data_IF_170137856198
#
_entry.id   IF_170137856198
#
_cell.length_a   1.000
_cell.length_b   1.000
_cell.length_c   1.000
_cell.angle_alpha   90.00
_cell.angle_beta   90.00
_cell.angle_gamma   90.00
#
_symmetry.space_group_name_H-M   'P 1'
#
loop_
_entity.id
_entity.type
_entity.pdbx_description
1 polymer ?
#
# COMPACT_ATOMS: atom_id res chain seq x y z
N UNK A 1 -44.21 -68.96 -22.28
CA UNK A 1 -43.46 -68.58 -20.82
C UNK A 1 -41.91 -67.91 -21.10
N UNK A 2 -41.88 -67.14 -22.26
CA UNK A 2 -40.31 -66.21 -22.92
C UNK A 2 -40.99 -64.84 -23.19
N UNK A 3 -41.87 -64.09 -22.57
CA UNK A 3 -42.20 -62.33 -22.87
C UNK A 3 -42.28 -61.90 -21.47
N UNK A 4 -42.41 -62.57 -20.60
CA UNK A 4 -42.38 -62.23 -18.94
C UNK A 4 -40.87 -61.85 -18.35
N UNK A 5 -39.68 -62.54 -19.27
CA UNK A 5 -38.27 -62.23 -18.72
C UNK A 5 -37.97 -60.81 -18.65
N UNK A 6 -38.40 -60.44 -20.07
CA UNK A 6 -37.86 -59.15 -20.61
C UNK A 6 -38.48 -57.90 -20.24
N UNK A 7 -39.67 -57.73 -19.24
CA UNK A 7 -39.89 -56.70 -19.16
C UNK A 7 -39.38 -56.21 -17.19
N UNK A 8 -39.27 -57.18 -16.15
CA UNK A 8 -38.29 -57.00 -15.51
C UNK A 8 -36.53 -56.86 -15.60
N UNK A 9 -35.98 -56.96 -16.42
CA UNK A 9 -35.02 -56.44 -16.72
C UNK A 9 -34.79 -54.89 -16.80
N UNK A 10 -35.61 -54.13 -17.85
CA UNK A 10 -35.29 -52.93 -17.67
C UNK A 10 -36.19 -52.05 -16.72
N UNK A 11 -37.11 -52.57 -15.62
CA UNK A 11 -37.15 -51.92 -14.99
C UNK A 11 -36.15 -51.76 -13.66
N UNK A 12 -35.41 -52.60 -13.24
CA UNK A 12 -34.01 -52.44 -12.35
C UNK A 12 -32.87 -51.50 -13.14
N UNK A 13 -32.70 -51.71 -14.13
CA UNK A 13 -31.89 -50.46 -14.60
C UNK A 13 -32.36 -49.11 -14.89
N UNK A 14 -33.40 -48.93 -14.70
CA UNK A 14 -34.02 -47.16 -14.72
C UNK A 14 -34.17 -47.02 -13.18
N UNK A 15 -34.22 -47.58 -12.16
CA UNK A 15 -33.89 -47.34 -11.15
C UNK A 15 -32.55 -47.14 -10.05
N UNK A 16 -31.49 -47.62 -10.70
CA UNK A 16 -29.96 -47.40 -10.55
C UNK A 16 -29.68 -46.09 -11.50
N UNK A 17 -29.99 -45.32 -12.52
CA UNK A 17 -29.74 -44.27 -12.79
C UNK A 17 -30.11 -43.15 -12.23
N UNK A 18 -31.13 -43.04 -11.41
CA UNK A 18 -31.38 -42.01 -10.30
C UNK A 18 -31.31 -42.08 -9.05
N UNK A 19 -30.38 -42.92 -8.66
CA UNK A 19 -29.47 -42.73 -7.65
C UNK A 19 -28.13 -42.10 -7.47
N UNK A 20 -27.62 -42.05 -9.32
CA UNK A 20 -26.36 -41.32 -9.25
C UNK A 20 -26.44 -39.68 -9.56
N UNK A 21 -27.66 -39.47 -9.71
CA UNK A 21 -28.14 -37.86 -9.78
C UNK A 21 -28.43 -36.92 -8.69
N UNK A 22 -28.38 -37.19 -7.54
CA UNK A 22 -28.94 -36.85 -6.23
C UNK A 22 -27.41 -36.51 -5.32
N UNK A 23 -26.28 -36.63 -6.15
CA UNK A 23 -25.11 -36.77 -5.11
C UNK A 23 -24.43 -35.28 -5.62
N UNK A 24 -24.96 -34.41 -6.28
CA UNK A 24 -24.33 -32.74 -6.46
C UNK A 24 -24.56 -32.19 -5.42
N UNK A 25 -24.24 -32.63 -4.32
CA UNK A 25 -24.84 -31.10 -3.00
C UNK A 25 -24.35 -30.24 -3.44
N UNK A 26 -25.15 -29.53 -3.36
CA UNK A 26 -25.34 -27.48 -3.68
C UNK A 26 -23.88 -27.52 -2.84
N UNK A 27 -23.33 -26.54 -3.44
CA UNK A 27 -21.74 -25.89 -2.98
C UNK A 27 -22.55 -24.86 -1.95
N UNK A 28 -22.07 -24.55 -0.68
CA UNK A 28 -22.52 -23.89 0.27
C UNK A 28 -22.76 -22.38 -0.51
N UNK A 29 -23.36 -21.96 -0.35
CA UNK A 29 -23.37 -20.47 -0.95
C UNK A 29 -22.24 -19.58 -0.69
N UNK A 30 -21.39 -19.04 -1.67
CA UNK A 30 -20.30 -18.27 -1.53
C UNK A 30 -20.27 -17.41 -0.48
N UNK A 31 -19.91 -17.12 0.61
CA UNK A 31 -19.66 -15.86 2.16
C UNK A 31 -19.12 -15.13 1.54
N UNK A 32 -19.88 -14.09 1.20
CA UNK A 32 -19.40 -12.72 0.96
C UNK A 32 -17.68 -12.25 1.51
N UNK A 33 -16.67 -11.86 0.93
CA UNK A 33 -15.70 -11.75 1.26
C UNK A 33 -15.56 -10.55 2.71
N UNK A 34 -14.43 -10.88 3.34
CA UNK A 34 -14.14 -10.56 4.84
C UNK A 34 -14.15 -9.19 4.49
N UNK A 35 -14.87 -8.03 5.26
CA UNK A 35 -14.38 -6.98 5.19
C UNK A 35 -12.56 -6.27 5.52
N UNK A 36 -12.48 -5.51 4.56
CA UNK A 36 -10.57 -5.10 4.84
C UNK A 36 -9.99 -5.27 5.79
N UNK A 37 -10.61 -4.57 7.00
CA UNK A 37 -10.24 -4.65 8.42
C UNK A 37 -10.47 -5.81 8.97
N UNK A 38 -11.59 -6.84 9.01
CA UNK A 38 -11.69 -8.18 9.87
C UNK A 38 -10.74 -9.12 9.11
N UNK A 39 -9.84 -8.73 7.69
CA UNK A 39 -9.44 -9.56 6.91
C UNK A 39 -7.70 -9.38 6.69
N UNK A 40 -7.58 -8.37 7.87
CA UNK A 40 -5.95 -8.30 8.14
C UNK A 40 -5.17 -9.02 8.53
N UNK A 41 -4.19 -9.58 8.38
CA UNK A 41 -3.16 -10.52 8.72
C UNK A 41 -2.64 -10.39 10.12
N UNK A 42 -2.51 -8.85 10.45
CA UNK A 42 -2.19 -7.97 11.25
C UNK A 42 -2.53 -6.75 11.81
N UNK A 43 -2.57 -6.06 12.96
CA UNK A 43 -2.77 -4.69 13.49
C UNK A 43 -1.63 -3.60 13.85
N UNK A 44 -1.53 -2.69 12.20
CA UNK A 44 -0.92 -2.26 12.05
C UNK A 44 -1.20 -0.35 12.52
N UNK A 45 -2.44 -0.52 13.61
CA UNK A 45 -3.18 1.00 14.27
C UNK A 45 -2.33 1.04 15.14
N UNK A 46 -1.97 2.48 15.31
CA UNK A 46 -1.08 3.37 16.68
C UNK A 46 -0.18 3.93 16.10
N UNK A 47 0.79 4.35 16.96
CA UNK A 47 1.60 5.32 16.65
C UNK A 47 2.83 4.94 16.29
N UNK A 48 3.56 5.28 15.01
CA UNK A 48 4.82 4.72 14.78
C UNK A 48 6.45 6.16 14.49
N UNK A 49 7.27 5.71 14.72
CA UNK A 49 8.17 6.53 14.57
C UNK A 49 9.32 6.44 13.95
N UNK A 50 9.68 6.65 12.99
CA UNK A 50 10.60 6.70 11.61
C UNK A 50 11.81 6.30 12.11
N UNK A 51 12.54 5.48 12.13
CA UNK A 51 14.03 4.92 12.39
C UNK A 51 14.58 5.18 11.11
N UNK A 52 16.14 6.39 11.42
CA UNK A 52 16.90 6.46 10.43
C UNK A 52 18.00 5.73 10.64
N UNK A 53 18.12 5.00 10.02
CA UNK A 53 19.56 3.90 10.52
C UNK A 53 20.38 3.99 8.97
N UNK A 54 19.68 4.32 7.85
CA UNK A 54 20.31 4.17 6.60
C UNK A 54 20.43 5.60 6.25
N UNK A 55 20.88 6.00 4.75
CA UNK A 55 20.84 7.47 4.28
C UNK A 55 20.59 9.08 5.12
N UNK A 56 21.40 8.61 6.55
CA UNK A 56 20.97 10.37 7.74
C UNK A 56 20.78 11.27 7.15
N UNK A 57 22.33 11.20 6.03
CA UNK A 57 22.69 12.68 5.17
C UNK A 57 21.86 13.08 4.54
N UNK A 58 20.79 12.43 3.65
CA UNK A 58 19.77 12.92 2.81
C UNK A 58 18.53 13.05 3.12
N UNK A 59 18.37 11.91 4.49
CA UNK A 59 16.92 12.00 5.47
C UNK A 59 16.69 13.11 6.07
N UNK A 60 18.10 13.54 7.29
CA UNK A 60 18.27 14.42 8.57
C UNK A 60 18.42 15.53 8.01
N UNK A 61 18.93 16.08 6.83
CA UNK A 61 19.75 17.23 6.21
C UNK A 61 18.65 17.08 4.84
N UNK A 62 19.01 18.35 4.26
CA UNK A 62 18.78 18.87 2.77
C UNK A 62 19.50 18.98 2.36
N UNK A 63 20.42 18.47 1.33
CA UNK A 63 21.57 18.22 0.53
C UNK A 63 21.51 19.40 -0.20
N UNK A 64 22.92 19.54 -0.64
CA UNK A 64 22.58 20.60 -1.36
C UNK A 64 21.98 20.68 -2.90
N UNK A 65 21.97 21.77 -3.74
CA UNK A 65 21.07 21.79 -4.49
C UNK A 65 21.42 21.04 -5.61
N UNK A 66 20.77 20.54 -7.08
CA UNK A 66 20.99 19.42 -7.50
C UNK A 66 21.61 17.99 -6.74
N UNK A 67 21.95 18.06 -6.06
CA UNK A 67 22.89 16.31 -5.21
C UNK A 67 22.14 15.52 -5.90
N UNK A 68 21.88 14.59 -6.11
CA UNK A 68 21.21 13.28 -6.53
C UNK A 68 21.81 12.10 -6.45
N UNK A 69 23.11 12.15 -5.58
CA UNK A 69 23.85 10.78 -5.10
C UNK A 69 23.15 9.65 -5.05
N UNK A 70 23.41 8.46 -4.79
CA UNK A 70 22.80 7.58 -4.87
C UNK A 70 20.98 7.17 -5.29
N UNK A 71 20.90 8.02 -6.28
CA UNK A 71 19.25 8.07 -6.72
C UNK A 71 19.90 7.42 -8.47
N UNK A 72 18.70 6.65 -9.02
CA UNK A 72 18.97 6.29 -10.23
C UNK A 72 18.12 7.14 -11.59
N UNK A 73 18.36 8.68 -11.22
CA UNK A 73 17.62 9.68 -11.79
C UNK A 73 18.21 9.52 -12.94
N UNK A 74 17.29 10.13 -14.23
CA UNK A 74 17.27 10.42 -15.30
C UNK A 74 18.09 12.05 -15.51
N UNK A 75 19.02 11.86 -16.94
CA UNK A 75 19.18 13.21 -17.25
C UNK A 75 18.06 14.40 -17.21
N UNK A 76 17.23 13.92 -17.11
CA UNK A 76 15.98 15.47 -16.91
C UNK A 76 15.79 15.58 -15.49
N UNK A 77 15.80 14.48 -14.54
CA UNK A 77 15.74 14.99 -13.35
C UNK A 77 16.89 15.80 -12.72
N UNK A 78 17.84 15.64 -12.95
CA UNK A 78 18.77 16.27 -12.68
C UNK A 78 19.17 17.61 -13.36
N UNK A 79 18.23 17.87 -14.74
CA UNK A 79 18.46 19.02 -14.62
C UNK A 79 17.30 19.88 -13.60
N UNK A 80 15.93 19.34 -13.71
CA UNK A 80 14.89 19.63 -12.78
C UNK A 80 15.47 20.35 -11.46
N UNK A 81 16.13 19.01 -10.49
CA UNK A 81 16.95 19.58 -9.43
C UNK A 81 18.13 20.41 -9.26
N UNK A 82 18.63 20.73 -10.11
CA UNK A 82 19.86 22.38 -10.49
C UNK A 82 18.91 23.10 -10.75
N UNK A 83 17.53 23.21 -10.95
CA UNK A 83 16.34 24.26 -11.04
C UNK A 83 16.02 24.79 -9.82
N UNK A 84 15.97 24.01 -8.40
CA UNK A 84 14.97 23.61 -7.47
C UNK A 84 15.45 24.89 -6.31
N UNK A 85 14.13 25.63 -6.85
CA UNK A 85 14.01 27.00 -5.53
C UNK A 85 13.56 26.64 -4.84
N UNK A 86 13.39 26.97 -3.19
CA UNK A 86 12.12 26.37 -2.58
C UNK A 86 11.49 28.07 -2.17
N UNK A 87 12.38 28.79 -2.48
CA UNK A 87 11.72 30.00 -2.33
C UNK A 87 10.32 30.47 -3.48
N UNK A 88 10.93 30.07 -4.46
CA UNK A 88 9.75 29.89 -5.95
C UNK A 88 8.56 29.17 -5.11
N UNK A 89 9.10 27.94 -4.32
CA UNK A 89 8.27 27.00 -4.03
C UNK A 89 7.23 27.69 -3.07
N UNK A 90 7.78 28.23 -2.22
CA UNK A 90 6.76 29.08 -0.90
C UNK A 90 6.15 29.97 -1.52
N UNK A 91 7.04 31.37 -2.84
CA UNK A 91 5.64 31.81 -3.24
C UNK A 91 4.37 31.73 -3.85
N UNK A 92 4.48 30.21 -4.44
CA UNK A 92 3.90 30.04 -5.05
C UNK A 92 2.67 29.07 -4.09
N UNK A 93 2.85 29.09 -3.13
CA UNK A 93 2.27 27.69 -2.44
C UNK A 93 2.52 26.49 -2.21
N UNK A 94 3.27 26.32 -2.70
CA UNK A 94 4.01 25.03 -3.19
C UNK A 94 4.95 24.39 -2.06
N UNK A 95 4.88 25.15 -0.83
CA UNK A 95 5.98 24.34 -0.29
C UNK A 95 5.71 22.30 0.72
N UNK A 96 4.59 22.23 0.04
CA UNK A 96 3.94 20.52 0.55
C UNK A 96 4.06 20.27 -0.21
N UNK A 97 5.65 20.12 -1.97
CA UNK A 97 6.24 19.13 -2.63
C UNK A 97 6.64 18.02 -2.12
N UNK A 98 7.60 18.36 -1.24
CA UNK A 98 8.01 17.17 -0.50
C UNK A 98 7.66 16.34 0.85
N UNK A 99 6.47 16.91 0.98
CA UNK A 99 5.44 15.98 2.11
C UNK A 99 4.66 15.34 1.04
N UNK A 100 4.47 15.51 -0.71
CA UNK A 100 3.77 14.49 -1.30
C UNK A 100 4.14 12.97 -0.85
N UNK A 101 3.03 11.60 -1.62
CA UNK A 101 2.97 10.72 -1.04
C UNK A 101 5.01 10.18 -1.69
N UNK A 102 5.11 10.61 -2.98
CA UNK A 102 6.38 10.08 -3.19
C UNK A 102 7.56 10.15 -2.32
N UNK A 103 7.48 11.12 -1.64
CA UNK A 103 8.80 11.72 -0.92
C UNK A 103 8.70 11.75 0.75
N UNK A 104 7.43 11.73 1.40
CA UNK A 104 6.87 11.81 3.06
C UNK A 104 7.69 10.37 3.85
N UNK A 105 7.58 9.01 3.08
CA UNK A 105 7.99 8.18 4.20
C UNK A 105 9.38 8.23 4.11
N UNK A 106 10.47 8.77 3.50
CA UNK A 106 11.61 9.41 2.93
C UNK A 106 12.16 10.21 4.48
N UNK A 107 11.44 11.06 4.88
CA UNK A 107 11.32 12.02 6.03
C UNK A 107 11.48 11.31 7.51
N UNK A 108 12.19 11.69 8.08
CA UNK A 108 12.16 11.38 9.49
C UNK A 108 11.03 11.90 10.61
N UNK A 109 9.83 10.94 9.85
CA UNK A 109 8.13 11.35 10.16
C UNK A 109 7.50 10.70 11.69
N UNK A 110 6.06 10.99 12.33
CA UNK A 110 5.59 9.90 12.53
C UNK A 110 4.54 9.86 11.95
N UNK A 111 3.71 8.83 12.44
CA UNK A 111 2.99 7.92 11.56
C UNK A 111 1.62 7.61 12.93
N UNK A 112 0.54 7.92 12.48
CA UNK A 112 -0.80 7.44 13.34
C UNK A 112 -1.87 7.17 12.35
N UNK A 113 -1.85 5.53 12.22
CA UNK A 113 -2.32 4.54 12.00
C UNK A 113 -4.04 4.50 12.54
N UNK A 114 -4.81 4.42 11.82
CA UNK A 114 -6.39 4.28 12.26
C UNK A 114 -6.93 3.70 11.27
N UNK A 115 -8.48 2.95 11.41
CA UNK A 115 -9.32 2.88 10.28
C UNK A 115 -10.40 3.70 10.28
N UNK A 116 -10.50 4.64 9.20
CA UNK A 116 -11.74 5.64 9.39
C UNK A 116 -13.11 4.50 9.11
N UNK A 117 -13.05 3.35 8.84
CA UNK A 117 -14.13 2.49 8.22
C UNK A 117 -13.89 0.81 7.98
N UNK A 118 -14.45 0.16 7.87
CA UNK A 118 -14.03 -1.42 7.62
C UNK A 118 -13.12 -1.48 6.26
N UNK A 119 -13.39 -0.44 5.53
CA UNK A 119 -12.18 -0.62 3.92
C UNK A 119 -11.41 0.38 3.55
N UNK A 120 -11.48 1.50 4.69
CA UNK A 120 -10.40 2.58 4.56
C UNK A 120 -9.40 2.72 5.69
N UNK A 121 -8.11 2.33 5.26
CA UNK A 121 -7.25 2.34 6.48
C UNK A 121 -6.39 3.78 6.55
N UNK A 122 -6.39 4.66 7.31
CA UNK A 122 -5.99 6.35 7.60
C UNK A 122 -4.88 6.31 8.23
N UNK A 123 -3.48 6.99 7.29
CA UNK A 123 -2.24 7.32 8.02
C UNK A 123 -2.31 8.74 7.57
N UNK A 124 -2.07 9.32 9.29
CA UNK A 124 -1.56 10.63 9.35
C UNK A 124 -0.30 10.87 9.51
N UNK A 125 0.18 12.10 8.82
CA UNK A 125 1.95 12.00 8.91
C UNK A 125 2.08 13.40 9.89
N UNK A 126 2.86 13.57 10.78
CA UNK A 126 3.23 14.86 11.76
C UNK A 126 3.76 15.78 10.73
N UNK A 127 4.79 15.44 10.23
CA UNK A 127 5.40 16.29 9.16
C UNK A 127 4.86 16.95 7.73
N UNK A 128 5.02 17.78 7.90
CA UNK A 128 3.58 18.24 7.02
C UNK A 128 2.03 18.56 7.44
N UNK A 129 1.82 17.88 8.34
CA UNK A 129 0.40 17.39 8.53
C UNK A 129 -0.32 16.98 7.36
N UNK A 130 0.29 15.70 7.05
CA UNK A 130 -0.60 15.49 6.19
C UNK A 130 -1.12 13.81 6.43
N UNK A 131 -2.29 13.94 4.94
CA UNK A 131 -3.04 12.63 5.83
C UNK A 131 -3.44 11.48 4.24
N UNK A 132 -3.13 10.36 4.55
CA UNK A 132 -3.05 9.51 3.37
C UNK A 132 -4.28 8.59 3.68
N UNK A 133 -5.44 7.67 2.94
CA UNK A 133 -6.60 7.12 2.93
C UNK A 133 -6.20 6.01 2.14
N UNK A 134 -6.31 4.68 2.55
CA UNK A 134 -5.70 3.16 1.49
C UNK A 134 -6.94 2.58 1.65
N UNK A 135 -7.57 3.00 0.38
CA UNK A 135 -8.88 2.40 0.18
C UNK A 135 -8.91 0.72 -0.32
N UNK A 136 -9.64 0.21 0.61
CA UNK A 136 -9.25 -1.26 0.31
C UNK A 136 -11.04 -1.57 -0.91
N UNK A 137 -10.76 -1.57 -1.91
CA UNK A 137 -11.54 -1.66 -3.12
C UNK A 137 -11.75 -2.92 -3.43
N UNK A 138 -12.76 -3.73 -4.30
CA UNK A 138 -12.87 -4.75 -4.54
C UNK A 138 -12.57 -5.35 -6.04
N UNK A 139 -12.04 -4.60 -6.14
CA UNK A 139 -11.12 -4.58 -7.75
C UNK A 139 -10.06 -5.40 -7.81
N UNK A 140 -9.96 -6.43 -8.44
CA UNK A 140 -8.62 -7.19 -8.79
C UNK A 140 -7.75 -6.92 -9.24
N UNK A 141 -7.74 -5.44 -9.44
CA UNK A 141 -6.72 -4.65 -10.85
C UNK A 141 -6.10 -4.00 -9.59
N UNK A 142 -5.21 -3.98 -8.68
CA UNK A 142 -4.43 -2.37 -8.42
C UNK A 142 -3.64 -1.24 -9.19
N UNK A 143 -3.65 -1.71 -10.88
CA UNK A 143 -2.65 -1.27 -11.64
C UNK A 143 -3.66 -0.27 -12.25
N UNK A 144 -5.04 -0.09 -11.71
CA UNK A 144 -5.66 0.50 -12.78
C UNK A 144 -6.53 1.26 -11.35
N UNK A 145 -6.09 1.82 -10.17
CA UNK A 145 -6.80 2.59 -9.31
C UNK A 145 -7.44 3.46 -10.00
N UNK A 146 -8.82 3.36 -10.27
CA UNK A 146 -9.83 5.15 -10.72
C UNK A 146 -9.74 5.88 -9.68
N UNK A 147 -9.29 7.13 -9.49
CA UNK A 147 -9.62 8.34 -8.64
C UNK A 147 -10.88 8.39 -8.93
N UNK A 148 -11.89 8.72 -8.33
CA UNK A 148 -12.77 10.24 -8.23
C UNK A 148 -12.32 11.08 -9.04
N UNK A 149 -13.36 11.44 -10.14
CA UNK A 149 -12.70 12.46 -10.95
C UNK A 149 -12.71 13.91 -10.31
N UNK A 150 -11.49 13.74 -9.55
CA UNK A 150 -11.23 15.08 -8.59
C UNK A 150 -9.91 15.29 -9.17
N UNK A 151 -9.06 16.58 -8.97
CA UNK A 151 -7.77 17.40 -9.06
C UNK A 151 -6.61 16.55 -8.21
N UNK A 152 -5.97 16.21 -8.94
CA UNK A 152 -4.57 15.50 -8.62
C UNK A 152 -4.42 16.03 -7.12
N UNK A 153 -3.47 15.59 -6.01
CA UNK A 153 -3.40 15.84 -4.49
C UNK A 153 -1.72 15.45 -4.39
N UNK A 154 -1.43 15.94 -3.12
CA UNK A 154 0.22 15.49 -2.70
C UNK A 154 -0.33 14.18 -2.55
N UNK A 155 -0.83 13.48 -1.87
CA UNK A 155 -1.14 12.30 -1.17
C UNK A 155 -1.21 11.10 -2.46
N UNK A 156 -2.04 12.00 -3.67
CA UNK A 156 -2.81 10.95 -4.96
C UNK A 156 -4.06 9.99 -4.01
N UNK A 157 -4.49 8.98 -5.03
CA UNK A 157 -5.42 8.21 -4.94
C UNK A 157 -4.58 6.89 -4.39
N UNK A 158 -4.90 6.15 -3.21
CA UNK A 158 -4.28 5.12 -2.97
C UNK A 158 -5.23 3.61 -2.75
N UNK A 159 -5.05 2.89 -3.59
CA UNK A 159 -6.14 1.46 -3.70
C UNK A 159 -5.02 0.27 -2.75
N UNK A 160 -5.48 -0.04 -1.66
CA UNK A 160 -5.08 -1.19 -0.99
C UNK A 160 -5.45 -2.45 -0.90
N UNK A 161 -4.86 -3.81 -0.86
CA UNK A 161 -5.47 -4.85 -0.38
C UNK A 161 -4.12 -5.96 0.25
N UNK A 162 -4.82 -6.38 1.01
CA UNK A 162 -4.04 -7.82 1.48
C UNK A 162 -3.22 -8.72 0.91
N UNK A 163 -1.96 -8.98 0.71
CA UNK A 163 -1.40 -10.03 -0.18
C UNK A 163 -0.83 -11.21 0.87
N UNK A 164 -1.38 -12.22 0.54
CA UNK A 164 -1.19 -13.56 1.27
C UNK A 164 -0.44 -14.49 0.91
N UNK A 165 1.17 -14.60 1.19
CA UNK A 165 1.72 -16.03 0.30
C UNK A 165 0.63 -17.32 -0.23
N UNK A 166 1.02 -17.59 -1.02
CA UNK A 166 0.30 -19.04 -2.11
C UNK A 166 -1.09 -18.40 -1.87
N UNK A 167 -1.80 -17.82 -2.05
CA UNK A 167 -2.92 -17.10 -2.57
C UNK A 167 -2.84 -16.50 -3.90
N UNK A 168 -3.78 -17.57 -5.09
CA UNK A 168 -3.53 -17.08 -6.21
C UNK A 168 -4.37 -16.16 -6.49
N UNK A 169 -4.24 -15.02 -7.82
CA UNK A 169 -4.58 -14.20 -7.78
C UNK A 169 -5.97 -14.12 -7.18
N UNK A 170 -6.00 -13.77 -5.94
CA UNK A 170 -7.55 -12.59 -5.52
C UNK A 170 -8.27 -13.29 -4.40
N UNK A 171 -7.52 -14.48 -3.55
CA UNK A 171 -8.16 -14.56 -2.81
C UNK A 171 -7.51 -15.22 -0.86
N UNK A 172 -7.40 -14.68 0.18
CA UNK A 172 -7.17 -14.65 1.46
C UNK A 172 -6.82 -16.32 1.36
N UNK A 173 -5.57 -16.54 1.62
CA UNK A 173 -5.45 -18.21 2.24
C UNK A 173 -6.35 -18.80 3.14
N UNK A 174 -7.47 -19.81 3.13
CA UNK A 174 -7.80 -20.22 4.38
C UNK A 174 -6.80 -20.35 5.93
N UNK A 175 -7.14 -19.64 7.06
CA UNK A 175 -5.98 -20.06 7.76
C UNK A 175 -6.37 -21.31 8.33
N UNK A 176 -5.81 -22.52 8.03
CA UNK A 176 -5.47 -23.98 8.58
C UNK A 176 -5.21 -23.63 9.78
N UNK A 177 -6.05 -24.14 10.84
CA UNK A 177 -5.33 -24.39 12.41
C UNK A 177 -4.89 -23.42 13.10
N UNK A 178 -5.31 -22.34 13.07
CA UNK A 178 -5.34 -21.26 13.73
C UNK A 178 -3.79 -20.69 14.09
N UNK A 179 -3.02 -21.06 13.08
CA UNK A 179 -1.46 -19.95 12.33
C UNK A 179 -1.67 -18.75 12.27
N UNK A 180 -1.12 -17.74 12.81
CA UNK A 180 -0.83 -16.60 12.29
C UNK A 180 -1.00 -16.75 10.70
N UNK A 181 -2.03 -15.57 10.75
CA UNK A 181 -2.25 -15.01 8.70
C UNK A 181 -1.07 -14.32 8.66
N UNK A 182 -0.14 -14.87 7.63
CA UNK A 182 0.95 -14.48 7.33
C UNK A 182 1.07 -13.21 5.75
N UNK A 183 1.21 -11.83 5.82
CA UNK A 183 0.83 -11.27 4.57
C UNK A 183 1.56 -9.86 4.66
N UNK A 184 0.97 -9.44 3.69
CA UNK A 184 1.43 -7.61 3.87
C UNK A 184 0.38 -7.03 3.14
N UNK A 185 0.24 -5.67 3.55
CA UNK A 185 -0.26 -4.42 3.06
C UNK A 185 0.68 -3.84 1.67
N UNK A 186 -0.34 -4.20 0.47
CA UNK A 186 0.60 -3.61 -0.41
C UNK A 186 -0.82 -2.49 -1.18
N UNK A 187 -0.26 -1.31 -1.08
CA UNK A 187 -0.93 -0.03 -1.60
C UNK A 187 -0.12 0.34 -2.41
N UNK A 188 -1.26 0.68 -3.93
CA UNK A 188 -0.65 1.15 -5.15
C UNK A 188 -1.50 2.69 -5.30
N UNK A 189 -0.35 4.03 -5.71
CA UNK A 189 -1.17 5.44 -5.34
C UNK A 189 -0.82 5.83 -6.75
N UNK A 190 -1.23 6.60 -7.19
CA UNK A 190 -1.13 7.56 -8.56
C UNK A 190 -2.06 8.56 -8.43
N UNK A 191 -2.31 9.41 -9.34
CA UNK A 191 -3.21 10.64 -9.20
C UNK A 191 -2.76 11.81 -8.85
N UNK A 192 -1.01 11.78 -8.64
CA UNK A 192 0.18 12.53 -7.59
C UNK A 192 -0.35 13.72 -8.26
N UNK A 193 0.02 15.08 -7.68
CA UNK A 193 0.55 16.33 -7.86
C UNK A 193 1.90 15.83 -8.24
N UNK A 194 2.62 16.64 -9.11
CA UNK A 194 4.09 16.68 -9.18
C UNK A 194 4.81 17.01 -8.15
N UNK A 195 5.64 16.78 -7.50
CA UNK A 195 6.68 16.54 -6.22
C UNK A 195 7.37 16.32 -6.19
N UNK A 196 8.61 16.21 -5.17
CA UNK A 196 9.82 15.48 -4.64
C UNK A 196 10.03 14.50 -3.90
N UNK A 197 11.33 13.82 -4.18
CA UNK A 197 11.45 12.27 -3.84
C UNK A 197 12.39 13.09 -2.48
N UNK A 198 13.20 14.09 -2.78
CA UNK A 198 14.45 14.51 -1.72
C UNK A 198 13.72 15.79 -1.29
N UNK A 199 14.57 16.67 -0.50
CA UNK A 199 14.06 17.57 0.17
C UNK A 199 14.92 18.80 -0.86
N UNK A 200 15.97 18.54 -1.68
CA UNK A 200 16.86 19.63 -2.52
C UNK A 200 15.84 19.17 -3.69
N UNK A 201 14.76 18.95 -4.07
CA UNK A 201 14.27 19.15 -5.30
C UNK A 201 14.07 18.05 -6.15
N UNK A 202 14.69 16.94 -5.88
CA UNK A 202 14.43 15.86 -6.67
C UNK A 202 13.27 15.10 -7.05
N UNK A 203 12.95 15.95 -8.48
CA UNK A 203 11.19 15.38 -8.56
C UNK A 203 10.95 14.26 -9.01
N UNK A 204 9.15 14.15 -8.88
CA UNK A 204 8.38 13.17 -9.11
C UNK A 204 7.05 13.89 -10.14
N UNK A 205 6.64 13.21 -11.17
CA UNK A 205 5.73 13.58 -11.94
C UNK A 205 4.74 13.17 -11.59
N UNK A 206 3.40 13.76 -12.73
CA UNK A 206 2.06 13.42 -12.65
C UNK A 206 1.89 12.12 -13.08
N UNK A 207 2.14 11.25 -13.82
CA UNK A 207 2.14 10.65 -14.38
C UNK A 207 3.06 8.93 -13.40
N UNK A 208 3.42 9.35 -12.50
CA UNK A 208 4.00 8.62 -10.99
C UNK A 208 3.48 7.28 -10.62
N UNK A 209 3.68 6.29 -10.58
CA UNK A 209 3.13 5.18 -9.92
C UNK A 209 3.86 5.21 -8.45
N UNK A 210 3.16 5.30 -7.18
CA UNK A 210 3.98 4.52 -6.08
C UNK A 210 3.22 3.34 -5.59
N UNK A 211 4.38 2.53 -6.09
CA UNK A 211 3.67 1.11 -4.96
C UNK A 211 4.41 0.79 -3.83
N UNK A 212 3.61 0.58 -3.15
CA UNK A 212 4.29 0.65 -0.86
C UNK A 212 3.88 -0.98 -0.86
N UNK A 213 5.02 -1.69 0.00
CA UNK A 213 4.49 -2.95 0.58
C UNK A 213 4.93 -2.53 2.09
N UNK A 214 3.65 -2.51 3.01
CA UNK A 214 4.04 -2.38 4.16
C UNK A 214 3.87 -3.59 5.12
N UNK A 215 5.17 -4.11 5.75
CA UNK A 215 5.54 -5.64 6.46
C UNK A 215 5.40 -5.43 7.98
N UNK A 216 4.81 -6.16 8.85
CA UNK A 216 4.57 -5.73 10.35
C UNK A 216 5.63 -6.90 10.69
N UNK A 217 6.74 -6.60 11.50
CA UNK A 217 7.75 -7.40 12.22
C UNK A 217 7.13 -7.05 14.04
N UNK A 218 7.88 -8.13 14.60
CA UNK A 218 8.27 -8.27 15.95
C UNK A 218 9.06 -8.92 16.33
N UNK A 219 9.78 -8.58 16.78
CA UNK A 219 11.28 -8.93 17.60
C UNK A 219 10.91 -10.14 18.66
N UNK A 220 12.16 -10.59 18.66
CA UNK A 220 12.28 -11.62 20.16
C UNK A 220 11.80 -10.83 21.74
N UNK A 221 11.94 -9.87 21.89
CA UNK A 221 11.51 -8.87 23.01
C UNK A 221 9.55 -8.08 22.96
N UNK A 222 9.31 -8.45 22.15
CA UNK A 222 7.85 -8.35 21.57
C UNK A 222 7.82 -6.94 21.04
N UNK A 223 9.40 -6.01 20.74
CA UNK A 223 8.84 -4.94 20.04
C UNK A 223 8.32 -4.83 18.69
N UNK A 224 7.12 -3.90 18.05
CA UNK A 224 6.94 -4.01 16.69
C UNK A 224 7.61 -2.75 15.86
N UNK A 225 7.65 -3.43 14.93
CA UNK A 225 8.30 -2.86 13.60
C UNK A 225 7.40 -2.85 12.14
N UNK A 226 7.09 -1.74 11.50
CA UNK A 226 7.12 -1.43 10.50
C UNK A 226 8.00 -1.63 9.13
N UNK A 227 7.79 -2.21 8.69
CA UNK A 227 8.73 -1.95 7.21
C UNK A 227 7.96 -1.30 5.99
N UNK A 228 8.04 -0.05 5.49
CA UNK A 228 7.84 -0.14 4.48
C UNK A 228 8.71 -0.17 3.03
N UNK A 229 8.60 -0.76 1.95
CA UNK A 229 9.28 -0.80 0.76
C UNK A 229 8.15 -0.15 -0.14
N UNK A 230 9.44 1.21 -0.42
CA UNK A 230 8.70 1.91 -1.80
C UNK A 230 9.02 2.07 -3.18
N UNK A 231 7.91 1.52 -4.04
CA UNK A 231 8.76 1.38 -5.46
C UNK A 231 7.91 2.42 -6.34
N UNK A 232 8.76 3.44 -6.85
CA UNK A 232 8.43 4.62 -7.43
C UNK A 232 8.75 4.55 -8.74
N UNK A 233 7.58 4.12 -9.68
CA UNK A 233 7.97 4.22 -11.11
C UNK A 233 7.50 5.39 -12.04
N UNK A 234 8.39 6.04 -12.46
CA UNK A 234 8.79 7.26 -12.90
C UNK A 234 9.65 6.88 -13.95
N UNK A 235 9.21 6.85 -15.67
CA UNK A 235 10.67 6.37 -16.58
C UNK A 235 10.90 8.28 -16.50
N UNK A 236 9.73 8.95 -16.91
CA UNK A 236 10.88 10.36 -16.80
C UNK A 236 12.07 10.94 -16.32
N UNK A 237 11.79 10.30 -14.82
CA UNK A 237 12.75 10.80 -13.74
C UNK A 237 13.28 10.19 -13.21
N UNK A 238 13.38 8.31 -13.20
CA UNK A 238 14.07 7.45 -12.55
C UNK A 238 14.32 6.31 -13.71
N UNK A 239 15.89 6.01 -14.13
CA UNK A 239 15.73 4.94 -14.42
C UNK A 239 17.15 4.15 -13.96
N UNK A 240 16.88 3.01 -13.05
CA UNK A 240 15.78 1.73 -13.00
C UNK A 240 14.38 2.77 -11.82
N UNK A 241 13.06 2.02 -11.72
CA UNK A 241 12.36 2.62 -11.02
C UNK A 241 13.41 2.87 -9.26
N UNK A 242 12.82 3.61 -8.69
CA UNK A 242 13.28 3.72 -7.22
C UNK A 242 12.58 2.94 -6.01
N UNK A 243 13.24 2.60 -5.99
CA UNK A 243 13.26 1.55 -4.78
C UNK A 243 13.85 1.50 -3.49
N UNK A 244 13.30 1.47 -2.37
CA UNK A 244 13.84 1.97 -1.18
C UNK A 244 12.97 1.48 0.17
N UNK A 245 13.39 0.97 1.18
CA UNK A 245 12.52 0.05 2.76
C UNK A 245 12.87 1.40 3.40
N UNK A 246 11.70 1.99 4.24
CA UNK A 246 12.08 2.84 5.24
C UNK A 246 11.13 1.88 6.61
N UNK A 247 12.31 2.28 7.68
CA UNK A 247 11.40 1.40 8.81
C UNK A 247 11.06 1.89 9.78
N UNK A 248 9.75 1.66 10.70
CA UNK A 248 9.24 2.56 11.61
C UNK A 248 9.20 1.80 12.84
N UNK A 249 9.14 2.05 14.19
CA UNK A 249 9.49 1.33 15.62
C UNK A 249 8.15 1.62 16.14
N UNK A 250 7.09 0.77 16.56
CA UNK A 250 5.90 0.89 17.60
C UNK A 250 6.30 2.18 18.46
N UNK A 251 5.06 2.83 18.96
CA UNK A 251 5.45 4.39 19.97
C UNK A 251 3.91 3.33 20.99
N UNK A 252 4.00 3.38 21.99
CA UNK A 252 3.16 3.17 23.13
C UNK A 252 1.87 4.10 23.08
N UNK A 253 2.15 5.15 22.50
CA UNK A 253 1.15 6.30 22.84
C UNK A 253 1.27 7.48 21.91
N UNK A 254 1.21 8.39 21.87
CA UNK A 254 1.13 9.82 21.15
C UNK A 254 2.29 10.27 21.76
N UNK A 255 2.78 10.32 22.22
CA UNK A 255 4.51 10.84 23.04
C UNK A 255 5.32 11.25 21.76
N UNK A 256 5.30 12.68 21.52
CA UNK A 256 6.48 13.12 20.68
C UNK A 256 5.57 13.06 19.13
N UNK A 257 4.35 12.93 19.26
CA UNK A 257 3.70 13.38 17.88
C UNK A 257 3.37 15.27 17.80
N UNK A 258 3.79 15.40 16.82
CA UNK A 258 3.97 16.81 16.69
C UNK A 258 3.31 17.15 14.85
N UNK A 259 2.44 17.39 14.55
CA UNK A 259 2.41 18.09 13.82
C UNK A 259 2.44 19.37 13.43
N UNK A 260 3.12 19.46 12.26
CA UNK A 260 3.84 20.49 11.77
C UNK A 260 3.62 20.88 10.20
N UNK A 261 2.61 22.25 9.78
CA UNK A 261 2.43 22.64 8.64
C UNK A 261 3.36 22.19 7.73
N UNK A 262 3.46 22.04 6.15
CA UNK A 262 4.32 22.13 5.30
C UNK A 262 4.97 23.78 5.10
N UNK A 263 7.02 23.48 5.30
CA UNK A 263 7.11 25.11 5.08
C UNK A 263 7.63 24.93 6.41
N UNK A 264 7.40 24.76 7.52
CA UNK A 264 7.37 24.85 8.85
C UNK A 264 9.18 24.63 9.15
N UNK A 265 9.89 25.45 9.56
CA UNK A 265 11.10 25.46 10.21
C UNK A 265 11.26 24.81 11.39
N UNK A 266 12.21 23.54 11.86
CA UNK A 266 12.36 22.88 13.26
C UNK A 266 13.77 24.03 13.79
#
# INVERSE_FOLDING_TARGET
MRRLAIAVTLAVASLGLQLLAQGRGQAPPAQPPPVARAAAPYDITGYWVSLVTDDWRYRMLTPPKGNVDYLPVTAEARRVAGLWDPAKDAAAGEQCKVYGAGGIMRLPVRLHVTWDDDHTLKMDIDAGTQTRRFFFESTPNLAVAHPPAAEPTWQGYSVARWDFPGAGRGGPAPARGGAPRVGQLRVVTNHLRPGYVRRNGVPYGPNTTLTEYFVHLVDRGGQEYLAVTTMLDDPTYFQPAYIKTYEFKKQRDATGWNPRACGATK
#
